data_IF_423190635279
#
_entry.id   IF_423190635279
#
_cell.length_a   1.000
_cell.length_b   1.000
_cell.length_c   1.000
_cell.angle_alpha   90.00
_cell.angle_beta   90.00
_cell.angle_gamma   90.00
#
_symmetry.space_group_name_H-M   'P 1'
#
loop_
_entity.id
_entity.type
_entity.pdbx_description
1 polymer ?
#
# COMPACT_ATOMS: atom_id res chain seq x y z
N UNK A 1 21.90 17.39 25.79
CA UNK A 1 20.96 17.77 24.31
C UNK A 1 19.94 16.49 23.98
N UNK A 2 19.12 16.78 24.33
CA UNK A 2 17.83 15.49 24.28
C UNK A 2 17.66 15.10 22.66
N UNK A 3 17.90 14.46 22.31
CA UNK A 3 17.78 13.88 21.12
C UNK A 3 16.63 13.42 21.02
N UNK A 4 15.86 14.78 19.85
CA UNK A 4 14.28 14.56 20.00
C UNK A 4 14.27 13.34 18.76
N UNK A 5 14.01 12.28 18.71
CA UNK A 5 13.77 11.30 18.10
C UNK A 5 12.59 12.03 17.35
N UNK A 6 12.10 12.11 16.07
CA UNK A 6 11.38 12.29 15.12
C UNK A 6 10.36 11.39 14.86
N UNK A 7 9.66 11.72 16.10
CA UNK A 7 8.03 10.68 15.79
C UNK A 7 7.37 11.15 14.71
N UNK A 8 7.79 10.32 13.31
CA UNK A 8 7.07 10.86 12.18
C UNK A 8 5.46 10.31 12.68
N UNK A 9 4.52 10.83 12.41
CA UNK A 9 3.12 10.02 12.58
C UNK A 9 2.39 9.35 11.68
N UNK A 10 2.10 8.15 11.91
CA UNK A 10 1.92 6.91 10.76
C UNK A 10 0.69 7.63 9.95
N UNK A 11 -0.50 7.82 10.36
CA UNK A 11 -1.30 8.32 9.54
C UNK A 11 -0.75 9.09 8.03
N UNK A 12 -0.12 10.12 8.16
CA UNK A 12 0.34 10.72 6.99
C UNK A 12 1.34 9.82 6.72
N UNK A 13 1.82 9.06 7.03
CA UNK A 13 3.09 8.39 6.41
C UNK A 13 2.18 6.92 5.35
N UNK A 14 1.30 6.43 6.24
CA UNK A 14 0.03 6.32 4.96
C UNK A 14 -0.26 6.42 4.12
N UNK A 15 -0.99 7.98 4.51
CA UNK A 15 -1.08 8.62 3.07
C UNK A 15 -0.39 8.83 1.91
N UNK A 16 0.96 9.14 1.93
CA UNK A 16 2.01 8.96 1.58
C UNK A 16 2.07 7.91 0.63
N UNK A 17 2.50 7.08 1.63
CA UNK A 17 2.16 5.23 0.23
C UNK A 17 1.42 5.41 -0.46
N UNK A 18 0.14 5.72 -0.20
CA UNK A 18 -0.75 5.76 -1.10
C UNK A 18 -0.83 7.01 -2.53
N UNK A 19 -0.56 7.75 -2.03
CA UNK A 19 -0.02 9.10 -2.79
C UNK A 19 0.81 8.61 -3.84
N UNK A 20 2.01 8.35 -3.28
CA UNK A 20 2.76 7.52 -4.39
C UNK A 20 2.45 6.66 -5.04
N UNK A 21 1.89 6.10 -4.66
CA UNK A 21 1.69 4.61 -5.78
C UNK A 21 0.35 5.28 -6.50
N UNK A 22 -0.41 6.03 -6.47
CA UNK A 22 -1.93 6.85 -7.22
C UNK A 22 -0.87 7.29 -8.72
N UNK A 23 -0.04 8.65 -8.30
CA UNK A 23 0.89 9.41 -8.67
C UNK A 23 1.60 8.71 -9.99
N UNK A 24 1.76 7.19 -9.50
CA UNK A 24 2.88 6.38 -10.23
C UNK A 24 2.26 5.35 -11.62
N UNK A 25 0.66 5.15 -11.07
CA UNK A 25 -0.21 4.63 -11.87
C UNK A 25 -0.49 5.59 -12.86
N UNK A 26 -0.58 7.22 -12.47
CA UNK A 26 -1.34 8.37 -12.95
C UNK A 26 -0.23 8.83 -14.44
N UNK A 27 0.70 8.69 -13.89
CA UNK A 27 2.44 8.84 -14.66
C UNK A 27 2.47 7.75 -15.52
N UNK A 28 2.20 6.19 -15.03
CA UNK A 28 2.29 5.29 -15.89
C UNK A 28 1.19 4.64 -16.97
N UNK A 29 0.14 5.75 -16.52
CA UNK A 29 -1.42 5.86 -17.62
C UNK A 29 -1.45 6.17 -18.79
N UNK A 30 -0.49 7.79 -18.38
CA UNK A 30 -0.06 9.23 -19.31
C UNK A 30 1.01 9.12 -19.94
N UNK A 31 1.90 7.91 -20.14
CA UNK A 31 3.50 7.58 -20.18
C UNK A 31 2.71 7.16 -21.98
N UNK A 32 2.91 7.29 -23.17
CA UNK A 32 2.59 6.61 -24.08
C UNK A 32 3.79 6.74 -25.20
N UNK A 33 4.93 7.29 -24.81
CA UNK A 33 5.89 7.09 -25.93
C UNK A 33 6.95 5.85 -25.80
N UNK A 34 6.84 5.56 -24.70
CA UNK A 34 7.64 4.16 -23.70
C UNK A 34 6.81 3.01 -23.37
N UNK A 35 6.68 1.72 -23.71
CA UNK A 35 5.80 0.90 -23.27
C UNK A 35 6.32 0.14 -22.26
N UNK A 36 7.84 0.26 -21.99
CA UNK A 36 9.10 -0.89 -21.01
C UNK A 36 8.22 0.35 -19.85
N UNK A 37 8.70 1.57 -20.25
CA UNK A 37 8.86 3.07 -18.61
C UNK A 37 7.14 2.42 -17.95
N UNK A 38 6.43 2.67 -19.12
CA UNK A 38 4.57 2.65 -18.51
C UNK A 38 4.58 1.54 -17.84
N UNK A 39 4.91 0.02 -18.26
CA UNK A 39 4.89 -1.09 -17.46
C UNK A 39 5.47 -0.91 -16.31
N UNK A 40 6.45 -0.40 -16.16
CA UNK A 40 7.43 -0.27 -15.11
C UNK A 40 6.55 0.42 -13.49
N UNK A 41 5.74 1.74 -14.11
CA UNK A 41 5.40 2.99 -13.67
C UNK A 41 4.05 2.30 -13.26
N UNK A 42 3.36 1.11 -14.14
CA UNK A 42 2.39 0.66 -13.32
C UNK A 42 2.97 -0.51 -13.04
N UNK A 43 3.24 -0.95 -13.01
CA UNK A 43 3.88 -2.39 -12.48
C UNK A 43 4.39 -1.89 -10.60
N UNK A 44 5.48 -1.02 -10.48
CA UNK A 44 5.49 -0.46 -9.28
C UNK A 44 4.26 0.28 -8.43
N UNK A 45 3.62 1.00 -9.43
CA UNK A 45 2.21 1.53 -8.35
C UNK A 45 1.48 0.93 -7.90
N UNK A 46 0.94 -0.52 -8.74
CA UNK A 46 0.25 -1.44 -8.46
C UNK A 46 0.84 -2.21 -6.96
N UNK A 47 2.13 -2.29 -7.09
CA UNK A 47 2.60 -3.16 -6.02
C UNK A 47 2.29 -2.09 -4.68
N UNK A 48 3.18 -1.03 -4.87
CA UNK A 48 2.71 0.11 -3.62
C UNK A 48 1.52 0.11 -3.27
N UNK A 49 0.25 0.30 -4.10
CA UNK A 49 -0.68 0.46 -3.27
C UNK A 49 -0.91 -1.77 -3.01
N UNK A 50 -1.04 -1.67 -3.56
CA UNK A 50 -1.47 -3.22 -3.31
C UNK A 50 -0.06 -3.75 -1.75
N UNK A 51 0.68 -3.23 -1.31
CA UNK A 51 0.89 -3.23 0.10
C UNK A 51 0.77 -2.47 1.06
N UNK A 52 0.14 -1.00 0.40
CA UNK A 52 -0.70 -0.57 1.54
C UNK A 52 -2.47 -0.69 1.88
N UNK A 53 -2.39 -1.25 1.26
CA UNK A 53 -3.67 -2.02 1.74
C UNK A 53 -4.29 -2.65 2.79
N UNK A 54 -3.62 -3.78 3.08
CA UNK A 54 -3.00 -4.43 4.03
C UNK A 54 -2.48 -3.57 5.40
N UNK A 55 -1.82 -3.18 4.89
CA UNK A 55 -0.86 -2.50 5.88
C UNK A 55 -1.79 -1.42 7.03
N UNK A 56 -2.88 -0.81 5.97
CA UNK A 56 -3.99 0.43 6.62
C UNK A 56 -4.32 -0.27 7.33
N UNK A 57 -5.45 -1.66 7.16
CA UNK A 57 -6.33 -1.95 8.50
C UNK A 57 -5.36 -2.26 9.59
N UNK A 58 -4.00 -3.22 9.02
CA UNK A 58 -3.57 -3.85 10.59
C UNK A 58 -2.93 -2.59 11.11
N UNK A 59 -2.44 -1.73 10.77
CA UNK A 59 -1.65 -0.51 11.49
C UNK A 59 -3.09 -0.18 12.43
N UNK A 60 -4.39 0.19 11.94
CA UNK A 60 -5.35 0.26 12.51
C UNK A 60 -5.86 0.02 13.69
N UNK A 61 -5.97 -1.25 13.37
CA UNK A 61 -6.40 -2.50 14.08
C UNK A 61 -5.86 -3.00 15.49
N UNK A 62 -4.42 -3.02 15.08
CA UNK A 62 -3.10 -3.37 15.99
C UNK A 62 -3.13 -2.02 16.34
N UNK A 63 -3.08 -0.62 16.28
CA UNK A 63 -3.27 0.60 17.43
C UNK A 63 -4.57 0.11 18.37
N UNK A 64 -5.63 -0.06 17.97
CA UNK A 64 -6.44 0.17 18.52
C UNK A 64 -6.56 -1.38 19.97
N UNK A 65 -6.26 -2.73 19.22
CA UNK A 65 -5.74 -3.77 20.13
C UNK A 65 -5.16 -3.03 21.51
N UNK A 66 -3.57 -2.48 21.02
CA UNK A 66 -3.13 -1.85 22.02
C UNK A 66 -3.70 -0.61 23.07
N UNK A 67 -4.40 0.04 22.54
CA UNK A 67 -4.90 1.62 22.87
C UNK A 67 -6.69 1.05 23.95
N UNK A 68 -6.99 0.12 23.71
CA UNK A 68 -8.37 -0.39 24.14
C UNK A 68 -8.55 -1.60 24.63
N UNK A 69 -7.79 -2.15 24.66
CA UNK A 69 -8.01 -3.75 24.56
C UNK A 69 -9.42 -4.54 23.70
N UNK A 70 -9.14 -4.24 21.94
CA UNK A 70 -10.20 -4.23 21.56
C UNK A 70 -10.02 -5.72 21.03
N UNK A 71 -11.16 -6.54 21.52
CA UNK A 71 -11.03 -8.01 21.12
C UNK A 71 -11.31 -7.79 19.27
N UNK A 72 -10.99 -8.65 18.02
CA UNK A 72 -11.88 -8.36 17.30
C UNK A 72 -12.32 -9.30 16.86
N UNK A 73 -13.55 -8.40 16.68
CA UNK A 73 -15.08 -9.92 15.66
C UNK A 73 -14.37 -10.42 15.00
N UNK A 74 -15.72 -11.27 14.33
CA UNK A 74 -15.66 -11.87 13.03
C UNK A 74 -16.09 -11.15 11.73
N UNK A 75 -16.22 -9.20 12.07
CA UNK A 75 -16.20 -8.52 11.12
C UNK A 75 -14.35 -7.89 10.45
N UNK A 76 -13.85 -7.68 11.73
CA UNK A 76 -12.36 -6.74 11.78
C UNK A 76 -11.73 -8.23 10.77
N UNK A 77 -12.29 -9.49 11.21
CA UNK A 77 -10.99 -10.33 10.83
C UNK A 77 -11.27 -10.53 9.16
N UNK A 78 -12.62 -10.46 8.99
CA UNK A 78 -13.07 -10.63 7.46
C UNK A 78 -12.49 -9.05 7.09
N UNK A 79 -12.26 -8.12 7.43
CA UNK A 79 -11.87 -7.12 6.54
C UNK A 79 -10.39 -7.16 6.71
N UNK A 80 -10.02 -7.91 7.38
CA UNK A 80 -8.35 -7.93 7.27
C UNK A 80 -7.94 -8.69 6.41
N UNK A 81 -8.58 -9.81 5.70
CA UNK A 81 -8.91 -11.09 5.21
C UNK A 81 -8.80 -10.67 3.93
N UNK A 82 -9.56 -9.77 3.35
CA UNK A 82 -10.28 -9.09 2.11
C UNK A 82 -9.33 -8.67 1.83
N UNK A 83 -8.65 -7.59 2.48
CA UNK A 83 -7.42 -6.58 2.15
C UNK A 83 -6.27 -7.41 1.97
N UNK A 84 -5.93 -7.94 2.78
CA UNK A 84 -4.63 -8.83 2.35
C UNK A 84 -4.92 -9.88 1.20
N UNK A 85 -6.18 -10.15 0.93
CA UNK A 85 -5.90 -11.38 -0.33
C UNK A 85 -6.00 -9.99 -1.70
N UNK A 86 -6.86 -8.97 -1.55
CA UNK A 86 -6.80 -7.32 -2.11
C UNK A 86 -5.52 -7.38 -2.87
N UNK A 87 -4.78 -6.65 -1.71
CA UNK A 87 -3.39 -6.49 -1.40
C UNK A 87 -2.82 -7.58 -2.43
N UNK A 88 -2.49 -8.59 -2.33
CA UNK A 88 -2.00 -9.73 -2.66
C UNK A 88 -2.18 -9.60 -4.03
N UNK A 89 -3.40 -9.41 -5.20
CA UNK A 89 -3.67 -9.35 -6.27
C UNK A 89 -3.30 -8.43 -6.58
N UNK A 90 -3.01 -7.17 -6.24
CA UNK A 90 -2.62 -5.97 -6.86
C UNK A 90 -1.01 -5.96 -7.13
N UNK A 91 -0.52 -6.83 -5.72
CA UNK A 91 0.87 -6.75 -6.12
C UNK A 91 1.41 -7.94 -7.29
N UNK A 92 0.69 -9.15 -7.36
CA UNK A 92 1.31 -9.94 -7.99
C UNK A 92 0.85 -9.57 -9.36
N UNK A 93 -0.07 -8.35 -9.90
CA UNK A 93 -1.09 -7.99 -11.43
C UNK A 93 0.42 -7.31 -11.41
N UNK A 94 1.30 -5.93 -10.50
CA UNK A 94 2.39 -5.25 -10.46
C UNK A 94 3.29 -5.72 -10.68
N UNK A 95 3.45 -7.07 -9.90
CA UNK A 95 5.04 -7.71 -10.38
C UNK A 95 4.96 -8.28 -11.54
N UNK A 96 3.55 -8.61 -12.03
CA UNK A 96 3.56 -9.48 -13.67
C UNK A 96 3.68 -8.41 -14.52
N UNK A 97 3.23 -6.90 -14.71
CA UNK A 97 3.32 -6.09 -15.31
C UNK A 97 4.92 -5.41 -15.18
N UNK A 98 5.31 -5.35 -14.22
CA UNK A 98 6.92 -5.12 -14.23
C UNK A 98 7.71 -5.94 -14.61
N UNK A 99 7.44 -7.78 -15.00
CA UNK A 99 8.56 -8.62 -15.41
C UNK A 99 8.27 -8.33 -17.00
N UNK A 100 7.15 -8.04 -17.57
CA UNK A 100 6.99 -7.78 -18.91
C UNK A 100 7.70 -6.32 -19.64
N UNK A 101 8.32 -5.86 -18.58
CA UNK A 101 9.21 -4.64 -19.28
C UNK A 101 10.96 -5.19 -18.94
N UNK A 102 11.45 -6.01 -18.88
CA UNK A 102 13.07 -6.88 -18.98
C UNK A 102 12.64 -7.35 -20.18
#
# INVERSE_FOLDING_TARGET
MQEQMFTVPIPPLLALGFLIGVILLLIGYRENSDLTRRNHLIGLGLVIIGIMIPVTPITWYGYLALTTVLVLGLLEIAILAVSLIFGIILMYLGAKTYSKSQ
#
